data_IF_078360319052
#
_entry.id   IF_078360319052
#
_cell.length_a   1.000
_cell.length_b   1.000
_cell.length_c   1.000
_cell.angle_alpha   90.00
_cell.angle_beta   90.00
_cell.angle_gamma   90.00
#
_symmetry.space_group_name_H-M   'P 1'
#
loop_
_entity.id
_entity.type
_entity.pdbx_description
1 polymer ?
#
# COMPACT_ATOMS: atom_id res chain seq x y z
N UNK A 1 8.26 -15.71 12.37
CA UNK A 1 8.76 -16.22 11.43
C UNK A 1 8.30 -15.19 10.21
N UNK A 2 9.47 -14.75 9.34
CA UNK A 2 9.37 -13.82 7.91
C UNK A 2 8.88 -14.18 7.05
N UNK A 3 7.20 -13.74 6.93
CA UNK A 3 6.64 -14.55 5.39
C UNK A 3 7.44 -14.11 4.28
N UNK A 4 7.86 -15.30 3.39
CA UNK A 4 8.87 -14.94 2.12
C UNK A 4 7.63 -15.19 1.14
N UNK A 5 7.51 -13.73 0.93
CA UNK A 5 6.93 -13.55 -0.73
C UNK A 5 7.08 -14.41 -1.76
N UNK A 6 6.35 -14.92 -2.41
CA UNK A 6 6.09 -15.76 -3.40
C UNK A 6 6.33 -14.88 -4.93
N UNK A 7 7.40 -15.50 -6.20
CA UNK A 7 7.70 -14.87 -7.05
C UNK A 7 7.45 -16.04 -8.04
N UNK A 8 6.84 -15.54 -8.88
CA UNK A 8 6.07 -16.54 -10.35
C UNK A 8 7.39 -16.21 -11.48
N UNK A 9 8.20 -17.69 -11.55
CA UNK A 9 8.61 -17.42 -12.92
C UNK A 9 8.03 -18.54 -14.18
N UNK A 10 7.86 -17.77 -15.34
CA UNK A 10 7.38 -18.49 -16.26
C UNK A 10 8.06 -18.68 -17.72
N UNK A 11 8.36 -19.62 -17.62
CA UNK A 11 8.72 -19.71 -18.91
C UNK A 11 9.28 -21.41 -20.31
N UNK A 12 9.44 -21.56 -20.77
CA UNK A 12 8.66 -23.05 -21.36
C UNK A 12 10.03 -23.51 -21.25
N UNK A 13 11.04 -23.35 -21.17
CA UNK A 13 11.95 -23.85 -21.31
C UNK A 13 12.38 -24.38 -19.80
N UNK A 14 12.93 -25.19 -18.85
CA UNK A 14 13.53 -25.55 -18.00
C UNK A 14 14.77 -25.05 -17.77
N UNK A 15 15.71 -24.81 -18.37
CA UNK A 15 16.78 -24.06 -18.79
C UNK A 15 16.97 -22.99 -18.52
N UNK A 16 15.73 -22.40 -18.91
CA UNK A 16 15.38 -20.64 -17.83
C UNK A 16 14.97 -20.13 -17.01
N UNK A 17 14.26 -20.99 -16.76
CA UNK A 17 13.63 -21.33 -15.16
C UNK A 17 14.56 -21.87 -13.91
N UNK A 18 15.77 -22.93 -14.30
CA UNK A 18 17.03 -23.00 -13.86
C UNK A 18 17.63 -21.91 -13.74
N UNK A 19 18.23 -21.35 -14.63
CA UNK A 19 19.06 -20.17 -14.37
C UNK A 19 18.35 -18.54 -14.11
N UNK A 20 16.55 -18.82 -13.82
CA UNK A 20 16.11 -17.25 -13.07
C UNK A 20 16.00 -17.68 -11.81
N UNK A 21 15.91 -19.15 -11.27
CA UNK A 21 15.96 -19.68 -9.62
C UNK A 21 17.35 -19.44 -9.26
N UNK A 22 18.26 -19.63 -10.07
CA UNK A 22 19.50 -19.78 -9.57
C UNK A 22 20.33 -18.26 -9.24
N UNK A 23 19.83 -17.65 -10.47
CA UNK A 23 20.33 -15.80 -10.03
C UNK A 23 19.00 -15.65 -8.50
N UNK A 24 17.90 -15.75 -8.43
CA UNK A 24 17.03 -15.33 -7.52
C UNK A 24 16.87 -16.00 -6.19
N UNK A 25 17.65 -16.73 -5.97
CA UNK A 25 17.91 -17.33 -4.82
C UNK A 25 18.39 -16.57 -3.68
N UNK A 26 19.42 -15.86 -4.17
CA UNK A 26 20.04 -15.06 -3.23
C UNK A 26 19.11 -13.53 -2.47
N UNK A 27 17.76 -13.65 -2.82
CA UNK A 27 16.86 -12.69 -2.45
C UNK A 27 16.02 -13.56 -1.42
N UNK A 28 16.08 -14.69 -1.07
CA UNK A 28 15.65 -15.54 0.10
C UNK A 28 14.54 -15.70 0.09
N UNK A 29 13.57 -15.55 -0.97
CA UNK A 29 12.22 -15.54 -1.46
C UNK A 29 11.36 -17.14 -1.40
N UNK A 30 10.34 -17.17 -2.07
CA UNK A 30 9.81 -18.51 -2.60
C UNK A 30 9.41 -17.99 -4.23
N UNK A 31 10.32 -19.32 -5.07
CA UNK A 31 10.38 -18.85 -6.33
C UNK A 31 9.28 -20.65 -6.69
N UNK A 32 8.60 -20.08 -7.74
CA UNK A 32 7.07 -21.08 -8.18
C UNK A 32 7.71 -20.58 -9.58
N UNK A 33 7.46 -22.43 -9.88
CA UNK A 33 7.53 -22.69 -11.48
C UNK A 33 6.57 -22.39 -12.10
N UNK A 34 6.28 -22.03 -13.39
CA UNK A 34 5.41 -22.34 -14.87
C UNK A 34 5.94 -22.99 -15.98
N UNK A 35 5.97 -23.88 -16.67
CA UNK A 35 6.26 -24.22 -17.96
C UNK A 35 5.30 -23.42 -18.74
N UNK A 36 4.01 -23.21 -18.71
CA UNK A 36 3.33 -22.19 -19.28
C UNK A 36 2.54 -21.69 -19.20
N UNK A 37 1.45 -20.57 -19.99
CA UNK A 37 0.68 -19.41 -19.28
C UNK A 37 -0.40 -19.93 -18.59
N UNK A 38 -1.09 -21.00 -19.11
CA UNK A 38 -1.90 -22.31 -18.33
C UNK A 38 -1.29 -22.59 -16.92
N UNK A 39 -0.33 -22.81 -16.75
CA UNK A 39 0.09 -23.29 -15.30
C UNK A 39 0.40 -22.05 -14.56
N UNK A 40 0.97 -21.28 -14.97
CA UNK A 40 0.85 -19.63 -14.49
C UNK A 40 -0.60 -19.14 -14.30
N UNK A 41 -1.85 -19.38 -14.96
CA UNK A 41 -2.58 -19.23 -14.40
C UNK A 41 -3.52 -20.37 -13.83
N UNK A 42 -3.00 -20.95 -13.20
CA UNK A 42 -3.71 -22.31 -12.69
C UNK A 42 -2.61 -21.78 -11.01
N UNK A 43 -1.48 -21.45 -10.86
CA UNK A 43 -1.05 -21.01 -9.93
C UNK A 43 -1.46 -19.70 -9.13
N UNK A 44 -2.28 -18.95 -9.68
CA UNK A 44 -2.67 -17.45 -9.35
C UNK A 44 -3.61 -17.92 -8.99
N UNK A 45 -4.86 -19.12 -9.39
CA UNK A 45 -5.68 -19.05 -8.36
C UNK A 45 -5.61 -19.64 -6.79
N UNK A 46 -4.55 -20.00 -6.64
CA UNK A 46 -4.22 -20.77 -5.09
C UNK A 46 -3.50 -19.68 -4.50
N UNK A 47 -2.22 -19.47 -4.91
CA UNK A 47 -1.27 -18.20 -4.19
C UNK A 47 -1.22 -16.98 -4.62
N UNK A 48 -1.08 -16.16 -3.66
CA UNK A 48 -0.75 -14.46 -4.11
C UNK A 48 0.93 -14.39 -4.14
N UNK A 49 1.51 -13.42 -5.49
CA UNK A 49 2.36 -13.40 -6.07
C UNK A 49 3.04 -11.83 -5.57
N UNK A 50 4.12 -11.76 -5.35
CA UNK A 50 4.80 -10.30 -5.54
C UNK A 50 5.08 -9.92 -6.73
N UNK A 51 5.61 -10.38 -8.03
CA UNK A 51 5.89 -10.15 -8.73
C UNK A 51 6.00 -11.52 -10.08
N UNK A 52 5.63 -11.55 -11.32
CA UNK A 52 5.47 -12.15 -11.86
C UNK A 52 6.95 -11.96 -13.12
N UNK A 53 7.55 -13.15 -13.49
CA UNK A 53 8.31 -12.80 -14.63
C UNK A 53 7.97 -13.86 -15.73
N UNK A 54 7.78 -13.45 -17.13
CA UNK A 54 6.87 -13.90 -17.75
C UNK A 54 7.84 -13.89 -19.21
N UNK A 55 8.27 -14.75 -19.92
CA UNK A 55 8.50 -15.29 -21.28
C UNK A 55 7.51 -14.56 -22.06
N UNK A 56 7.79 -13.63 -22.61
CA UNK A 56 7.29 -13.51 -24.09
C UNK A 56 6.90 -14.66 -25.31
N UNK A 57 7.70 -15.62 -25.23
CA UNK A 57 7.73 -16.63 -26.22
C UNK A 57 7.56 -18.40 -25.74
N UNK A 58 6.17 -18.27 -25.58
CA UNK A 58 5.74 -19.74 -25.31
C UNK A 58 5.12 -19.95 -26.07
N UNK A 59 4.60 -21.47 -26.40
CA UNK A 59 4.01 -22.30 -27.52
C UNK A 59 2.65 -22.28 -26.84
N UNK A 60 1.65 -22.29 -27.63
CA UNK A 60 0.08 -21.54 -27.21
C UNK A 60 -0.40 -20.87 -26.63
N UNK A 61 -0.83 -20.47 -25.39
CA UNK A 61 -1.04 -19.21 -24.67
C UNK A 61 0.74 -18.28 -24.73
N UNK A 62 1.02 -17.17 -25.25
CA UNK A 62 2.34 -16.18 -25.06
C UNK A 62 2.14 -15.04 -24.13
N UNK A 63 3.03 -14.79 -23.85
CA UNK A 63 3.20 -13.96 -22.89
C UNK A 63 2.38 -13.14 -22.64
N UNK A 64 1.99 -12.29 -23.49
CA UNK A 64 1.03 -10.98 -23.85
C UNK A 64 -0.40 -11.49 -23.25
N UNK A 65 -0.60 -12.36 -23.95
CA UNK A 65 -2.37 -13.24 -23.77
C UNK A 65 -2.75 -13.72 -22.17
N UNK A 66 -1.26 -14.43 -21.79
CA UNK A 66 -1.29 -15.02 -19.84
C UNK A 66 -1.78 -13.84 -19.58
N UNK A 67 -0.34 -12.61 -19.95
CA UNK A 67 -0.89 -10.83 -19.00
C UNK A 67 -2.21 -10.62 -19.31
N UNK A 68 -3.04 -10.25 -20.17
CA UNK A 68 -4.09 -10.00 -20.40
C UNK A 68 -4.77 -10.86 -19.68
N UNK A 69 -5.20 -11.88 -19.36
CA UNK A 69 -5.97 -13.05 -18.64
C UNK A 69 -5.71 -12.94 -17.33
N UNK A 70 -4.27 -12.43 -16.68
CA UNK A 70 -3.59 -11.83 -15.48
C UNK A 70 -4.80 -10.59 -15.20
N UNK A 71 -4.52 -9.84 -15.95
CA UNK A 71 -4.79 -8.27 -15.67
C UNK A 71 -6.05 -8.25 -15.82
N UNK A 72 -7.26 -8.84 -16.26
CA UNK A 72 -8.73 -9.30 -16.05
C UNK A 72 -9.65 -9.68 -14.90
N UNK A 73 -8.21 -10.27 -14.02
CA UNK A 73 -8.80 -11.26 -13.24
C UNK A 73 -8.95 -9.78 -11.41
N UNK A 74 -10.07 -9.49 -10.92
CA UNK A 74 -9.25 -8.63 -10.36
C UNK A 74 -8.71 -9.21 -8.95
N UNK A 75 -8.71 -10.62 -8.49
CA UNK A 75 -7.54 -10.43 -7.59
C UNK A 75 -6.01 -10.23 -8.11
N UNK A 76 -5.84 -10.68 -8.99
CA UNK A 76 -4.30 -10.61 -9.96
C UNK A 76 -4.30 -9.53 -10.61
N UNK A 77 -5.19 -8.80 -11.61
CA UNK A 77 -4.38 -7.38 -12.11
C UNK A 77 -3.63 -6.32 -11.48
N UNK A 78 -3.27 -6.51 -10.27
CA UNK A 78 -2.59 -5.71 -9.61
C UNK A 78 -1.21 -6.08 -9.16
N UNK A 79 -0.50 -7.51 -9.33
CA UNK A 79 0.53 -8.25 -9.46
C UNK A 79 0.94 -7.20 -10.22
N UNK A 80 2.53 -7.13 -10.62
CA UNK A 80 3.40 -6.56 -11.08
C UNK A 80 3.71 -7.48 -12.11
N UNK A 81 4.27 -7.38 -13.54
CA UNK A 81 4.60 -8.23 -14.20
C UNK A 81 5.68 -7.77 -15.07
N UNK A 82 6.31 -8.54 -15.48
CA UNK A 82 8.29 -8.19 -15.88
C UNK A 82 8.33 -9.68 -16.96
N UNK A 83 8.24 -8.40 -18.15
CA UNK A 83 8.24 -9.09 -19.31
C UNK A 83 9.81 -9.97 -19.49
N UNK A 84 10.30 -11.16 -20.24
CA UNK A 84 11.25 -11.79 -20.49
C UNK A 84 11.49 -11.77 -22.01
N UNK A 85 12.22 -11.11 -23.08
CA UNK A 85 12.19 -10.87 -24.29
C UNK A 85 13.69 -10.95 -24.68
N UNK A 86 13.49 -11.77 -25.98
CA UNK A 86 14.75 -11.89 -26.88
C UNK A 86 15.13 -10.19 -27.43
N UNK A 87 16.35 -9.66 -27.57
CA UNK A 87 16.97 -8.50 -27.95
C UNK A 87 15.86 -8.36 -29.15
N UNK A 88 15.55 -8.65 -29.95
CA UNK A 88 15.11 -8.54 -31.44
C UNK A 88 13.61 -8.25 -31.87
N UNK A 89 13.24 -7.54 -30.82
CA UNK A 89 11.94 -7.04 -31.06
C UNK A 89 11.33 -5.64 -30.91
N UNK A 90 11.23 -5.09 -31.89
CA UNK A 90 11.38 -3.18 -32.07
C UNK A 90 10.14 -2.73 -31.49
N UNK A 91 9.89 -1.81 -31.45
CA UNK A 91 9.16 -0.83 -30.49
C UNK A 91 7.61 -1.18 -30.80
N UNK A 92 7.32 -1.91 -31.52
CA UNK A 92 5.89 -2.36 -31.67
C UNK A 92 5.68 -3.55 -30.50
N UNK A 93 6.72 -4.25 -30.08
CA UNK A 93 6.06 -5.24 -28.80
C UNK A 93 6.68 -4.59 -27.40
N UNK A 94 7.69 -3.43 -27.59
CA UNK A 94 6.87 -2.74 -26.24
C UNK A 94 5.77 -1.94 -26.20
N UNK A 95 5.44 -1.70 -27.16
CA UNK A 95 4.19 -0.81 -26.99
C UNK A 95 2.91 -1.45 -26.54
N UNK A 96 2.62 -3.03 -27.06
CA UNK A 96 2.49 -4.15 -26.87
C UNK A 96 2.16 -4.27 -25.38
N UNK A 97 3.08 -4.10 -24.73
CA UNK A 97 3.43 -5.07 -23.55
C UNK A 97 2.88 -3.67 -22.54
N UNK A 98 3.22 -2.86 -22.67
CA UNK A 98 2.74 -1.47 -21.29
C UNK A 98 1.29 -1.44 -21.29
N UNK A 99 0.52 -1.99 -22.71
CA UNK A 99 -0.82 -1.71 -23.19
C UNK A 99 -0.95 -2.87 -22.45
N UNK A 100 -0.70 -4.47 -22.23
CA UNK A 100 -1.16 -5.36 -21.37
C UNK A 100 -1.04 -5.36 -19.97
N UNK A 101 -0.53 -3.77 -19.69
CA UNK A 101 -0.18 -3.80 -17.88
C UNK A 101 0.67 -4.08 -17.50
N UNK A 102 1.93 -4.56 -18.33
CA UNK A 102 3.44 -4.81 -17.57
C UNK A 102 4.10 -3.69 -17.32
N UNK A 103 4.66 -3.81 -16.04
CA UNK A 103 5.27 -2.49 -15.32
C UNK A 103 6.87 -2.46 -15.85
N UNK A 104 7.42 -3.42 -16.17
CA UNK A 104 8.87 -3.61 -16.78
C UNK A 104 9.33 -4.34 -18.05
N UNK A 105 10.01 -4.82 -18.78
CA UNK A 105 10.73 -5.08 -19.26
C UNK A 105 12.39 -5.40 -19.04
N UNK A 106 12.44 -6.96 -19.44
CA UNK A 106 13.84 -7.63 -19.20
C UNK A 106 14.46 -7.95 -20.56
N UNK A 107 15.44 -7.49 -21.50
CA UNK A 107 16.52 -8.21 -22.59
C UNK A 107 17.12 -9.61 -22.63
N UNK A 108 16.58 -10.77 -22.75
CA UNK A 108 17.77 -11.69 -22.81
C UNK A 108 18.93 -11.47 -23.62
N UNK A 109 19.82 -11.42 -23.63
CA UNK A 109 20.57 -12.33 -22.08
C UNK A 109 20.74 -11.25 -21.40
N UNK A 110 20.25 -11.84 -20.12
CA UNK A 110 20.06 -10.77 -19.18
C UNK A 110 21.34 -10.48 -17.79
N UNK A 111 21.48 -9.21 -17.33
CA UNK A 111 22.37 -9.26 -16.65
C UNK A 111 21.89 -9.96 -15.06
N UNK A 112 22.39 -10.55 -14.35
CA UNK A 112 21.71 -11.06 -13.02
C UNK A 112 22.17 -10.32 -12.46
N UNK A 113 23.21 -9.36 -11.97
CA UNK A 113 22.56 -8.28 -10.74
C UNK A 113 21.21 -6.94 -11.14
N UNK A 114 21.03 -7.09 -12.26
CA UNK A 114 19.88 -5.90 -12.77
C UNK A 114 18.77 -6.62 -12.95
N UNK A 115 18.52 -8.27 -12.91
CA UNK A 115 17.08 -8.72 -12.91
C UNK A 115 17.26 -8.94 -11.26
N UNK A 116 17.86 -9.37 -10.27
CA UNK A 116 17.64 -9.34 -9.20
C UNK A 116 17.56 -7.84 -8.33
N UNK A 117 18.26 -6.95 -9.09
CA UNK A 117 17.85 -5.20 -7.99
C UNK A 117 16.26 -5.25 -8.43
N UNK A 118 15.61 -5.45 -10.08
CA UNK A 118 14.05 -5.13 -10.31
C UNK A 118 13.35 -5.89 -9.65
N UNK A 119 13.69 -7.14 -9.68
CA UNK A 119 12.47 -8.15 -8.77
C UNK A 119 12.51 -7.83 -6.99
N UNK A 120 13.75 -7.20 -6.15
CA UNK A 120 13.97 -7.11 -4.94
C UNK A 120 13.11 -5.83 -4.53
N UNK A 121 13.16 -4.73 -5.59
CA UNK A 121 11.83 -4.02 -5.33
C UNK A 121 10.44 -3.89 -5.27
N UNK A 122 9.69 -4.91 -5.97
CA UNK A 122 8.56 -5.33 -6.19
C UNK A 122 8.23 -6.46 -4.90
N UNK A 123 9.50 -7.35 -4.28
CA UNK A 123 9.14 -7.67 -3.09
C UNK A 123 9.39 -6.36 -1.97
N UNK A 124 10.26 -6.08 -2.09
CA UNK A 124 9.70 -4.60 -0.77
C UNK A 124 8.45 -4.21 -0.68
N UNK A 125 7.76 -3.94 -2.04
CA UNK A 125 6.78 -3.34 -1.95
C UNK A 125 5.61 -4.41 -1.84
N UNK A 126 5.58 -5.70 -2.43
CA UNK A 126 4.62 -6.33 -1.83
C UNK A 126 4.65 -6.85 -0.15
N UNK A 127 5.63 -7.00 0.82
CA UNK A 127 5.86 -6.75 2.01
C UNK A 127 5.77 -5.77 2.48
N UNK A 128 5.89 -4.68 2.16
CA UNK A 128 5.70 -3.23 2.90
C UNK A 128 3.83 -3.26 2.36
N UNK A 129 3.42 -3.78 1.52
CA UNK A 129 1.67 -3.32 1.36
C UNK A 129 1.05 -5.07 2.49
N UNK A 130 1.47 -5.92 2.39
CA UNK A 130 1.32 -6.90 3.63
C UNK A 130 1.23 -6.64 5.33
N UNK A 131 2.35 -5.65 5.71
CA UNK A 131 2.68 -5.21 6.47
C UNK A 131 1.35 -4.19 6.80
N UNK A 132 1.23 -3.27 6.01
CA UNK A 132 0.38 -2.34 6.09
C UNK A 132 -1.49 -2.50 6.19
N UNK A 133 -1.63 -4.00 5.65
CA UNK A 133 -2.74 -5.08 5.36
C UNK A 133 -2.79 -5.01 6.85
N UNK A 134 -1.97 -5.56 7.69
CA UNK A 134 -2.12 -6.51 8.81
C UNK A 134 -2.02 -5.74 9.84
N UNK A 135 -1.48 -4.12 9.75
CA UNK A 135 -1.80 -3.15 10.96
C UNK A 135 -3.24 -2.02 10.72
N UNK A 136 -3.11 -2.14 9.51
CA UNK A 136 -4.84 -2.00 9.25
C UNK A 136 -6.38 -2.69 9.89
N UNK A 137 -5.67 -4.27 9.58
CA UNK A 137 -6.82 -5.01 10.23
C UNK A 137 -6.98 -4.77 11.94
N UNK A 138 -5.52 -4.85 12.09
CA UNK A 138 -5.20 -5.19 14.01
C UNK A 138 -6.12 -4.00 14.27
N UNK A 139 -6.27 -2.54 13.96
CA UNK A 139 -6.67 -1.14 14.24
C UNK A 139 -8.49 -0.90 14.05
N UNK A 140 -8.45 -1.63 12.97
CA UNK A 140 -10.54 -1.98 13.04
C UNK A 140 -10.59 -3.02 13.95
N UNK A 141 -10.29 -3.92 14.49
CA UNK A 141 -10.62 -4.75 15.01
C UNK A 141 -10.45 -4.23 17.17
N UNK A 142 -9.27 -3.13 16.83
CA UNK A 142 -8.82 -2.46 18.33
C UNK A 142 -10.33 -1.45 18.36
N UNK A 143 -10.50 -0.64 17.02
CA UNK A 143 -12.08 0.21 16.84
C UNK A 143 -13.14 -0.62 17.48
N UNK A 144 -13.60 -1.87 16.63
CA UNK A 144 -14.58 -2.87 16.87
C UNK A 144 -14.78 -2.98 18.52
N UNK A 145 -13.81 -3.44 18.95
CA UNK A 145 -12.92 -3.41 20.44
C UNK A 145 -13.52 -2.70 21.46
N UNK A 146 -13.49 -1.18 20.79
CA UNK A 146 -13.82 0.26 21.85
C UNK A 146 -14.96 0.19 21.70
N UNK A 147 -15.75 -0.17 20.38
CA UNK A 147 -17.06 0.77 20.04
C UNK A 147 -17.97 -0.16 20.69
N UNK A 148 -17.88 -1.66 21.05
CA UNK A 148 -18.58 -2.79 21.88
C UNK A 148 -18.17 -2.50 23.04
N UNK A 149 -17.36 -2.09 23.78
CA UNK A 149 -17.31 -1.68 25.12
C UNK A 149 -18.01 0.12 25.59
N UNK A 150 -17.95 0.56 24.72
CA UNK A 150 -18.92 1.92 24.66
C UNK A 150 -20.39 1.81 24.78
N UNK A 151 -20.49 0.72 24.11
CA UNK A 151 -22.38 0.33 23.26
C UNK A 151 -22.66 -0.60 24.84
N UNK A 152 -21.71 -1.43 25.29
CA UNK A 152 -22.65 -1.64 26.84
C UNK A 152 -22.39 -1.05 28.39
N UNK A 153 -22.50 0.21 27.89
CA UNK A 153 -22.32 1.16 29.11
C UNK A 153 -21.16 1.05 30.01
N UNK A 154 -19.98 0.29 29.97
CA UNK A 154 -18.88 0.20 30.65
C UNK A 154 -18.14 1.53 30.44
N UNK A 155 -18.11 2.50 29.48
CA UNK A 155 -17.03 3.17 29.15
C UNK A 155 -17.01 4.79 29.75
N UNK A 156 -17.60 5.27 30.97
CA UNK A 156 -17.80 6.05 31.21
C UNK A 156 -17.11 6.93 32.80
N UNK A 157 -16.62 5.61 33.34
CA UNK A 157 -15.88 5.97 34.40
C UNK A 157 -14.54 5.94 34.12
N UNK A 158 -13.73 6.10 34.25
CA UNK A 158 -11.96 5.87 33.80
C UNK A 158 -11.16 4.64 32.92
N UNK A 159 -11.86 4.69 32.05
CA UNK A 159 -10.98 3.57 31.31
C UNK A 159 -10.30 4.41 30.09
N UNK A 160 -8.90 3.68 29.09
CA UNK A 160 -8.04 4.48 28.52
C UNK A 160 -8.81 5.78 27.12
N UNK A 161 -10.27 5.37 27.21
CA UNK A 161 -10.46 6.16 26.05
C UNK A 161 -10.81 7.58 26.32
N UNK A 162 -10.71 8.06 27.59
CA UNK A 162 -11.06 8.87 28.33
C UNK A 162 -9.41 9.62 28.55
N UNK A 163 -7.99 8.60 28.73
CA UNK A 163 -6.68 8.69 28.57
C UNK A 163 -6.29 9.42 26.94
N UNK A 164 -7.02 9.28 25.62
CA UNK A 164 -6.92 8.89 24.37
C UNK A 164 -7.06 9.93 24.18
N UNK A 165 -8.34 10.36 24.61
CA UNK A 165 -9.49 12.12 23.59
C UNK A 165 -8.47 12.85 24.42
N UNK A 166 -8.31 13.12 25.99
CA UNK A 166 -7.94 13.76 26.31
C UNK A 166 -6.33 14.53 26.12
N UNK A 167 -5.17 12.98 25.77
CA UNK A 167 -4.51 13.13 25.08
C UNK A 167 -4.01 13.65 23.71
N UNK A 168 -5.16 13.48 23.10
CA UNK A 168 -5.47 13.65 21.62
C UNK A 168 -5.76 15.37 21.64
N UNK A 169 -6.91 15.79 22.55
CA UNK A 169 -7.00 17.05 23.17
C UNK A 169 -5.38 17.81 23.35
N UNK A 170 -4.82 17.40 23.94
CA UNK A 170 -3.76 17.97 24.44
C UNK A 170 -2.58 18.04 22.99
N UNK A 171 -2.65 17.08 22.20
CA UNK A 171 -1.70 17.27 21.10
C UNK A 171 -1.84 18.09 20.42
N UNK A 172 -3.49 18.42 19.92
CA UNK A 172 -4.30 19.21 18.91
C UNK A 172 -3.82 20.43 19.59
N UNK A 173 -3.66 20.77 20.78
CA UNK A 173 -4.09 22.16 21.73
C UNK A 173 -2.30 22.53 20.87
N UNK A 174 -1.37 21.72 21.15
CA UNK A 174 -0.13 21.65 20.98
C UNK A 174 0.49 22.23 19.77
N UNK A 175 -0.24 21.81 18.40
CA UNK A 175 0.15 22.12 17.38
C UNK A 175 -0.66 23.07 16.87
N UNK A 176 -2.12 23.35 17.50
CA UNK A 176 -2.63 24.64 17.18
C UNK A 176 -1.35 26.15 17.67
N UNK A 177 -0.98 26.21 18.58
CA UNK A 177 0.03 26.94 19.49
C UNK A 177 0.77 27.03 18.55
N UNK A 178 1.86 26.06 17.59
CA UNK A 178 2.54 26.02 16.92
C UNK A 178 2.42 26.46 15.17
N UNK A 179 1.35 26.20 14.81
CA UNK A 179 0.52 26.56 13.65
C UNK A 179 0.41 28.42 14.09
N UNK A 180 -0.24 28.56 14.86
CA UNK A 180 -0.59 30.27 15.51
C UNK A 180 0.83 31.22 15.62
N UNK A 181 2.08 30.41 16.01
CA UNK A 181 3.53 30.81 15.90
C UNK A 181 3.97 31.20 14.50
N UNK A 182 3.88 30.12 13.76
CA UNK A 182 4.06 30.31 12.51
C UNK A 182 3.92 30.93 11.49
N UNK A 183 2.25 31.27 11.51
CA UNK A 183 1.21 32.16 11.27
C UNK A 183 1.79 33.98 11.14
N UNK A 184 2.39 34.13 12.26
CA UNK A 184 2.69 35.05 13.09
C UNK A 184 4.11 35.28 12.24
N UNK A 185 4.97 34.03 12.34
CA UNK A 185 6.50 34.70 11.48
C UNK A 185 6.06 35.33 10.25
N UNK A 186 4.84 34.25 9.32
CA UNK A 186 5.03 34.61 8.44
C UNK A 186 4.16 35.80 7.96
N UNK A 187 3.55 36.40 8.82
CA UNK A 187 2.69 37.62 8.61
C UNK A 187 4.40 38.90 8.33
N UNK A 188 5.00 38.58 9.08
CA UNK A 188 6.33 39.76 9.00
C UNK A 188 7.08 39.25 8.03
N UNK A 189 6.85 37.74 6.78
CA UNK A 189 7.88 37.65 5.94
C UNK A 189 6.59 38.09 4.88
N UNK A 190 7.41 38.46 3.23
CA UNK A 190 7.19 39.19 2.26
C UNK A 190 6.20 37.80 1.50
N UNK A 191 5.35 36.79 1.79
CA UNK A 191 5.56 35.29 1.06
C UNK A 191 4.44 35.35 0.85
N UNK A 192 3.77 35.72 0.33
CA UNK A 192 1.79 35.83 0.08
C UNK A 192 0.97 34.53 0.15
N UNK A 193 2.13 33.62 -0.95
CA UNK A 193 1.50 32.35 -0.75
C UNK A 193 2.15 31.23 0.51
N UNK A 194 2.71 31.60 1.45
CA UNK A 194 3.01 30.98 2.96
C UNK A 194 2.23 31.36 3.81
N UNK A 195 1.50 32.66 3.82
CA UNK A 195 0.45 33.21 4.31
C UNK A 195 -0.55 32.55 4.50
N UNK A 196 -1.22 32.42 2.58
CA UNK A 196 -2.52 31.90 2.50
C UNK A 196 -2.43 30.17 3.01
N UNK A 197 -1.11 29.57 3.05
CA UNK A 197 -1.32 28.26 3.20
C UNK A 197 -1.35 28.10 4.92
N UNK A 198 -0.95 29.11 5.64
CA UNK A 198 -1.08 28.90 7.09
C UNK A 198 -2.55 29.63 7.50
N UNK A 199 -2.88 30.04 6.63
CA UNK A 199 -4.20 30.54 7.22
C UNK A 199 -5.42 29.21 6.87
N UNK A 200 -4.58 28.68 5.50
CA UNK A 200 -5.84 27.80 5.38
C UNK A 200 -5.55 26.26 6.24
N UNK A 201 -4.20 25.80 6.87
CA UNK A 201 -3.96 25.25 7.90
C UNK A 201 -4.75 25.42 9.24
N UNK A 202 -4.76 26.50 10.02
CA UNK A 202 -5.54 27.17 11.08
C UNK A 202 -7.41 26.96 10.64
N UNK A 203 -7.33 27.15 10.33
CA UNK A 203 -9.54 26.79 9.71
C UNK A 203 -9.14 25.33 9.78
N UNK A 204 -8.03 24.60 8.88
CA UNK A 204 -8.43 22.80 9.02
C UNK A 204 -8.60 22.12 10.64
N UNK A 205 -7.20 22.78 11.48
CA UNK A 205 -7.31 22.77 12.60
C UNK A 205 -8.13 22.97 13.55
N UNK A 206 -8.99 23.89 13.32
CA UNK A 206 -10.08 24.86 14.21
C UNK A 206 -11.54 23.64 13.84
N UNK A 207 -11.59 23.00 12.61
CA UNK A 207 -12.39 22.52 12.28
C UNK A 207 -12.71 20.69 13.08
N UNK A 208 -10.85 20.70 13.53
CA UNK A 208 -10.85 19.55 13.94
C UNK A 208 -10.95 19.45 15.40
N UNK A 209 -10.77 21.13 15.90
CA UNK A 209 -10.92 20.91 16.91
C UNK A 209 -12.40 20.74 17.75
N UNK A 210 -13.31 21.78 16.83
CA UNK A 210 -14.91 21.56 16.85
C UNK A 210 -15.57 19.86 16.79
N UNK A 211 -14.69 19.22 16.01
CA UNK A 211 -15.18 17.44 16.01
C UNK A 211 -14.87 17.19 17.30
N UNK A 212 -13.69 17.54 18.01
CA UNK A 212 -13.02 16.58 19.43
C UNK A 212 -14.12 17.17 20.34
N UNK A 213 -14.39 18.23 20.40
CA UNK A 213 -15.01 18.93 21.34
C UNK A 213 -16.82 18.68 21.23
N UNK A 214 -16.94 18.27 19.87
CA UNK A 214 -18.22 17.66 20.16
C UNK A 214 -18.49 16.35 20.16
N UNK A 215 -17.37 15.48 20.34
CA UNK A 215 -17.33 14.15 21.23
C UNK A 215 -16.86 13.90 22.48
N UNK A 216 -16.55 14.82 23.27
CA UNK A 216 -16.12 15.14 24.33
C UNK A 216 -18.09 15.22 25.18
N UNK A 217 -18.40 14.26 26.24
CA UNK A 217 -19.43 14.60 26.59
C UNK A 217 -20.01 15.18 27.48
N UNK A 218 -20.63 16.41 27.34
CA UNK A 218 -21.27 17.28 27.81
C UNK A 218 -20.81 17.74 29.14
N UNK A 219 -20.05 18.73 29.46
CA UNK A 219 -20.25 19.89 30.33
C UNK A 219 -20.95 20.87 29.71
N UNK A 220 -22.31 21.24 29.92
CA UNK A 220 -23.07 22.43 29.32
C UNK A 220 -24.74 22.62 29.77
N UNK A 221 -25.43 21.73 30.97
CA UNK A 221 -26.70 21.78 31.49
C UNK A 221 -27.01 23.14 31.51
N UNK A 222 -27.28 24.39 31.23
CA UNK A 222 -27.86 25.81 31.79
C UNK A 222 -28.61 25.29 33.17
N UNK A 223 -28.03 26.13 33.98
CA UNK A 223 -28.82 26.13 35.33
C UNK A 223 -29.93 26.73 35.09
N UNK A 224 -31.35 26.18 35.77
CA UNK A 224 -32.46 26.91 36.18
C UNK A 224 -32.49 27.64 36.95
N UNK A 225 -32.80 29.40 36.77
CA UNK A 225 -33.26 29.61 37.98
C UNK A 225 -34.29 29.40 38.80
N UNK A 226 -34.64 28.18 40.14
CA UNK A 226 -36.00 28.17 40.67
C UNK A 226 -36.14 29.70 40.87
N UNK A 227 -37.88 30.14 40.54
CA UNK A 227 -38.43 31.04 40.96
C UNK A 227 -39.50 29.97 41.78
N UNK A 228 -39.57 30.46 43.15
CA UNK A 228 -40.52 30.81 44.17
C UNK A 228 -41.84 30.10 43.94
#
# INVERSE_FOLDING_TARGET
MVQKAKILLVDDRAENLLALEAILSALDQTLVRAASGEEALKALLTDDFAVILLDVQMPGMDGFETAAHIKRRERTRDIPIIFLTAINHGPHHTFRGYAAGAVDYISKPFDPWVLRAKVSVFVELYMKNCQLKEQAALLRLQLEAGASRAANGEALRGGPAGGLLAELSARLAAVEEQAEALTKQLDDSSDAAAAATATHLERRLSGLRRALDALEPGTSGPAHPAEN
#
